data_IF_382176013346
#
_entry.id   IF_382176013346
#
_cell.length_a   1.000
_cell.length_b   1.000
_cell.length_c   1.000
_cell.angle_alpha   90.00
_cell.angle_beta   90.00
_cell.angle_gamma   90.00
#
_symmetry.space_group_name_H-M   'P 1'
#
loop_
_entity.id
_entity.type
_entity.pdbx_description
1 polymer ?
#
# COMPACT_ATOMS: atom_id res chain seq x y z
N UNK A 1 -1.82 20.84 4.32
CA UNK A 1 -1.71 19.61 5.40
C UNK A 1 -1.22 18.20 4.79
N UNK A 2 -0.41 17.38 4.55
CA UNK A 2 -0.18 16.60 3.99
C UNK A 2 -0.72 15.27 3.94
N UNK A 3 -1.54 14.87 2.70
CA UNK A 3 -2.03 13.16 3.14
C UNK A 3 -1.19 12.53 3.73
N UNK A 4 -1.24 11.71 4.84
CA UNK A 4 -0.52 11.01 5.01
C UNK A 4 -1.37 9.50 4.52
N UNK A 5 -0.24 8.52 3.82
CA UNK A 5 -0.89 7.44 3.51
C UNK A 5 -0.93 6.42 4.87
N UNK A 6 -1.61 5.24 5.23
CA UNK A 6 -1.29 4.35 6.37
C UNK A 6 -0.60 2.62 5.33
N UNK A 7 0.18 2.27 5.41
CA UNK A 7 0.86 1.74 6.14
C UNK A 7 -0.33 0.53 5.36
N UNK A 8 -0.11 -0.86 4.87
CA UNK A 8 -1.11 -2.17 4.29
C UNK A 8 -0.19 -2.91 4.62
N UNK A 9 -0.58 -4.51 4.15
CA UNK A 9 0.33 -5.24 4.04
C UNK A 9 0.54 -5.75 2.51
N UNK A 10 1.34 -5.40 1.85
CA UNK A 10 2.48 -5.64 0.59
C UNK A 10 3.34 -4.08 0.73
N UNK A 11 3.23 -3.17 1.56
CA UNK A 11 4.11 -1.77 1.51
C UNK A 11 5.55 -2.58 1.50
N UNK A 12 5.82 -1.85 0.60
CA UNK A 12 7.66 -2.10 -0.19
C UNK A 12 8.60 -1.32 0.63
N UNK A 13 9.03 -1.86 1.48
CA UNK A 13 10.09 -1.32 2.82
C UNK A 13 11.94 -1.44 2.14
N UNK A 14 12.58 -0.44 2.12
CA UNK A 14 14.21 -0.30 1.41
C UNK A 14 15.11 0.06 2.78
N UNK A 15 15.89 -0.49 3.25
CA UNK A 15 16.93 -0.52 3.76
C UNK A 15 18.24 0.35 3.38
N UNK A 16 18.42 1.27 3.80
CA UNK A 16 19.92 2.91 3.17
C UNK A 16 20.74 1.64 3.05
N UNK A 17 21.58 0.51 3.97
CA UNK A 17 22.38 0.10 3.56
C UNK A 17 22.16 -1.42 2.71
N UNK A 18 21.06 -1.80 2.53
CA UNK A 18 20.45 -2.97 1.62
C UNK A 18 20.66 -2.80 0.26
N UNK A 19 20.68 -3.44 -0.61
CA UNK A 19 20.96 -3.48 -2.45
C UNK A 19 19.29 -4.14 -2.74
N UNK A 20 18.34 -4.51 -2.42
CA UNK A 20 17.03 -4.96 -2.49
C UNK A 20 15.92 -4.50 -1.75
N UNK A 21 14.80 -4.11 -2.40
CA UNK A 21 13.28 -3.76 -1.54
C UNK A 21 13.16 -5.28 -1.06
N UNK A 22 12.28 -5.10 -0.02
CA UNK A 22 11.37 -5.81 0.27
C UNK A 22 10.15 -6.01 0.88
N UNK A 23 9.04 -7.05 0.64
CA UNK A 23 7.28 -6.22 1.39
C UNK A 23 6.99 -6.62 2.03
N UNK A 24 6.64 -5.77 3.39
CA UNK A 24 5.99 -6.10 5.03
C UNK A 24 4.40 -6.88 4.77
N UNK A 25 4.91 -7.90 5.86
CA UNK A 25 4.20 -8.96 5.57
C UNK A 25 3.56 -9.04 7.54
N UNK A 26 2.11 -8.55 7.11
CA UNK A 26 1.30 -8.00 8.83
C UNK A 26 1.33 -9.82 9.29
N UNK A 27 1.77 -9.81 10.35
CA UNK A 27 1.25 -11.70 11.04
C UNK A 27 0.83 -11.16 11.98
N UNK A 28 0.43 -10.24 12.80
CA UNK A 28 0.47 -9.65 14.17
C UNK A 28 -1.40 -9.58 14.71
N UNK A 29 -2.08 -9.87 13.35
CA UNK A 29 -3.54 -9.51 13.28
C UNK A 29 -4.08 -9.25 11.72
N UNK A 30 -5.44 -10.02 11.54
CA UNK A 30 -6.21 -9.88 10.85
C UNK A 30 -7.12 -9.11 10.92
N UNK A 31 -7.89 -8.08 11.90
CA UNK A 31 -9.02 -7.68 12.11
C UNK A 31 -9.60 -6.62 11.28
N UNK A 32 -7.97 -5.22 11.41
CA UNK A 32 -8.47 -3.89 11.21
C UNK A 32 -8.06 -3.65 9.28
N UNK A 33 -8.56 -3.41 8.49
CA UNK A 33 -8.24 -3.21 7.58
C UNK A 33 -8.16 -1.92 6.47
N UNK A 34 -7.31 -1.50 5.67
CA UNK A 34 -7.78 -0.28 5.15
C UNK A 34 -7.60 -0.40 3.73
N UNK A 35 -8.67 0.54 3.03
CA UNK A 35 -9.15 1.07 1.75
C UNK A 35 -9.31 -0.32 0.97
N UNK A 36 -10.48 -1.15 1.32
CA UNK A 36 -10.67 -2.51 0.79
C UNK A 36 -12.24 -2.35 0.70
N UNK A 37 -12.78 -2.51 -0.12
CA UNK A 37 -14.13 -2.15 -0.45
C UNK A 37 -14.77 -3.85 0.13
N UNK A 38 -14.10 -4.74 0.65
CA UNK A 38 -14.49 -6.25 0.61
C UNK A 38 -13.61 -6.35 2.35
N UNK A 39 -13.04 -5.49 2.96
CA UNK A 39 -12.54 -5.35 4.33
C UNK A 39 -11.57 -6.65 4.61
N UNK A 40 -11.36 -7.13 3.29
CA UNK A 40 -10.48 -8.74 4.08
C UNK A 40 -9.03 -9.16 3.26
N UNK A 41 -8.66 -8.56 2.76
CA UNK A 41 -7.45 -8.67 2.27
C UNK A 41 -6.26 -8.01 2.33
N UNK A 42 -6.09 -6.92 2.91
CA UNK A 42 -5.02 -5.75 3.35
C UNK A 42 -4.64 -5.29 4.99
N UNK A 43 -4.43 -5.96 5.96
CA UNK A 43 -4.21 -5.46 6.98
C UNK A 43 -3.46 -4.31 7.43
N UNK A 44 -3.58 -3.68 8.00
CA UNK A 44 -2.74 -2.25 8.65
C UNK A 44 -1.48 -3.17 8.92
N UNK A 45 -0.54 -2.29 8.69
CA UNK A 45 0.49 -2.61 9.57
C UNK A 45 0.63 -1.79 10.75
N UNK A 46 1.41 -2.14 11.78
CA UNK A 46 1.52 -1.95 13.31
C UNK A 46 2.97 -1.81 13.52
N UNK A 47 3.22 -1.09 14.76
CA UNK A 47 4.05 -1.51 15.44
C UNK A 47 4.57 -2.53 16.68
N UNK A 48 3.56 -3.34 16.34
CA UNK A 48 4.11 -4.52 17.29
C UNK A 48 4.52 -5.87 15.79
N UNK A 49 4.50 -5.31 14.43
CA UNK A 49 5.11 -6.21 13.33
C UNK A 49 6.72 -5.71 13.66
N UNK A 50 7.30 -6.62 14.50
CA UNK A 50 8.89 -6.50 14.52
C UNK A 50 8.89 -7.99 14.30
N UNK A 51 10.68 -8.15 13.98
CA UNK A 51 11.72 -9.18 13.85
C UNK A 51 11.17 -9.46 12.13
N UNK A 52 11.37 -10.51 11.98
CA UNK A 52 10.70 -11.18 10.54
C UNK A 52 9.45 -11.20 9.96
N UNK A 53 9.15 -10.09 9.60
CA UNK A 53 7.88 -9.78 8.73
C UNK A 53 7.94 -9.28 7.65
N UNK A 54 9.15 -9.51 7.17
CA UNK A 54 8.74 -9.36 5.54
C UNK A 54 9.18 -10.84 4.56
N UNK A 55 8.37 -10.61 3.31
CA UNK A 55 8.01 -11.71 2.24
C UNK A 55 9.70 -12.83 2.44
N UNK A 56 10.48 -11.94 1.58
CA UNK A 56 11.81 -12.44 1.60
C UNK A 56 12.67 -12.42 2.94
N UNK A 57 12.45 -11.82 4.13
CA UNK A 57 13.03 -11.35 4.88
C UNK A 57 14.54 -10.79 4.57
N UNK A 58 14.80 -10.29 3.36
CA UNK A 58 16.61 -9.90 3.42
C UNK A 58 16.13 -8.75 2.46
N UNK A 59 17.30 -8.03 2.58
CA UNK A 59 16.83 -6.51 1.78
C UNK A 59 18.38 -6.66 0.85
N UNK A 60 18.62 -8.05 0.28
CA UNK A 60 19.67 -8.00 -0.72
C UNK A 60 21.06 -8.39 0.22
N UNK A 61 21.98 -7.62 0.06
CA UNK A 61 23.71 -7.45 0.63
C UNK A 61 23.36 -6.11 1.55
N UNK A 62 24.32 -6.33 2.68
CA UNK A 62 24.06 -5.60 3.75
C UNK A 62 25.55 -4.95 3.80
N UNK A 63 25.88 -3.09 3.48
CA UNK A 63 26.99 -2.77 3.24
C UNK A 63 27.83 -2.60 4.83
N UNK A 64 26.78 -2.51 5.63
CA UNK A 64 27.25 -2.49 7.09
C UNK A 64 27.68 -4.15 7.47
N UNK A 65 27.30 -5.12 6.90
CA UNK A 65 27.66 -6.20 7.49
C UNK A 65 28.97 -6.70 6.54
N UNK A 66 29.59 -5.84 5.79
CA UNK A 66 30.51 -6.12 4.51
C UNK A 66 30.34 -7.05 3.34
N UNK A 67 29.22 -6.33 2.74
CA UNK A 67 28.46 -6.93 1.88
C UNK A 67 27.63 -8.65 2.06
N UNK A 68 28.18 -8.84 2.86
CA UNK A 68 27.38 -10.02 3.31
C UNK A 68 25.68 -9.91 3.31
N UNK A 69 24.67 -11.23 3.20
CA UNK A 69 23.59 -11.05 3.05
C UNK A 69 22.62 -10.54 4.09
N UNK A 70 21.81 -9.85 4.03
CA UNK A 70 20.89 -8.64 5.18
C UNK A 70 20.12 -10.12 5.66
N UNK A 71 19.53 -10.01 6.89
CA UNK A 71 18.62 -10.18 7.65
C UNK A 71 17.66 -9.44 7.99
N UNK A 72 16.60 -8.91 7.32
CA UNK A 72 15.65 -7.93 7.51
C UNK A 72 14.58 -8.03 8.68
N UNK A 73 15.62 -8.07 9.76
CA UNK A 73 14.80 -8.25 11.46
C UNK A 73 14.77 -6.42 11.58
N UNK A 74 13.08 -6.72 11.58
CA UNK A 74 13.02 -4.79 12.61
C UNK A 74 12.86 -4.96 14.24
N UNK A 75 13.15 -4.52 14.57
CA UNK A 75 13.25 -4.03 16.46
C UNK A 75 12.85 -3.24 16.60
N UNK A 76 12.20 -1.87 16.14
CA UNK A 76 11.42 -1.19 16.76
C UNK A 76 11.06 -0.39 15.68
N UNK A 77 9.95 0.18 15.51
CA UNK A 77 9.54 1.63 14.32
C UNK A 77 9.90 2.54 15.21
N UNK A 78 9.31 3.57 14.21
CA UNK A 78 9.55 4.98 14.48
C UNK A 78 8.68 5.82 13.80
N UNK A 79 8.51 7.14 14.42
CA UNK A 79 7.29 8.30 13.01
C UNK A 79 5.75 7.38 12.97
N UNK A 80 5.46 6.47 13.74
CA UNK A 80 4.15 5.95 13.63
C UNK A 80 3.29 6.87 14.02
N UNK A 81 1.68 6.84 14.31
CA UNK A 81 0.43 7.32 14.36
C UNK A 81 0.35 7.56 15.86
N UNK A 82 -0.10 8.08 16.97
CA UNK A 82 0.77 8.03 18.51
C UNK A 82 -1.00 7.79 18.93
N UNK A 83 -1.78 8.84 18.18
CA UNK A 83 -3.13 8.97 18.62
C UNK A 83 -4.22 8.00 18.33
N UNK A 84 -3.84 6.54 17.41
CA UNK A 84 -4.81 5.63 17.76
C UNK A 84 -4.07 4.20 17.87
N UNK A 85 -4.49 3.54 18.90
CA UNK A 85 -3.89 2.17 19.05
C UNK A 85 -5.15 1.19 18.61
N UNK A 86 -4.53 0.36 17.77
CA UNK A 86 -5.15 -0.76 17.06
C UNK A 86 -5.57 -1.77 18.27
N UNK A 87 -6.44 -2.91 18.27
CA UNK A 87 -6.51 -3.85 18.85
C UNK A 87 -5.88 -4.79 19.43
N UNK A 88 -4.70 -5.14 18.23
CA UNK A 88 -3.58 -5.73 19.06
C UNK A 88 -2.94 -5.29 19.88
N UNK A 89 -2.76 -3.77 19.98
CA UNK A 89 -1.77 -3.17 21.33
C UNK A 89 -1.08 -2.30 20.11
N UNK A 90 -0.87 -2.52 19.33
CA UNK A 90 -0.15 -1.82 17.84
C UNK A 90 -0.85 -0.39 17.40
N UNK A 91 0.75 0.65 16.89
CA UNK A 91 -0.19 1.74 16.63
C UNK A 91 0.33 1.69 15.30
N UNK A 92 -0.53 2.46 14.36
CA UNK A 92 -0.77 2.39 13.23
C UNK A 92 0.55 3.09 12.17
N UNK A 93 1.32 2.59 11.20
CA UNK A 93 2.17 2.54 10.72
C UNK A 93 2.13 3.91 9.42
N UNK A 94 2.65 4.45 9.22
CA UNK A 94 2.74 5.96 8.12
C UNK A 94 3.77 5.42 6.97
N UNK A 95 3.35 6.13 6.19
CA UNK A 95 4.78 6.32 4.80
C UNK A 95 6.00 6.73 5.45
N UNK A 96 6.14 7.57 6.42
CA UNK A 96 6.94 8.44 7.32
C UNK A 96 7.66 7.69 8.15
N UNK A 97 6.96 6.59 8.60
CA UNK A 97 7.49 5.49 9.28
C UNK A 97 8.50 5.13 9.42
N UNK A 98 9.26 4.59 10.20
CA UNK A 98 10.73 4.13 9.96
C UNK A 98 11.05 2.87 11.08
N UNK A 99 11.75 1.78 10.16
CA UNK A 99 12.17 0.58 11.43
C UNK A 99 13.48 1.03 12.02
N UNK A 100 13.79 0.19 12.63
CA UNK A 100 15.22 -0.14 13.04
C UNK A 100 15.79 -1.33 13.08
N UNK A 101 16.88 -1.70 12.66
CA UNK A 101 17.66 -2.86 12.21
C UNK A 101 18.65 -3.23 13.48
N UNK A 102 18.62 -4.29 13.83
CA UNK A 102 19.91 -4.47 14.54
C UNK A 102 21.51 -4.22 14.19
N UNK A 103 21.75 -4.23 12.56
CA UNK A 103 23.11 -3.98 12.14
C UNK A 103 22.99 -2.85 11.35
N UNK A 104 22.19 -2.08 10.88
CA UNK A 104 21.93 -0.55 10.23
C UNK A 104 21.63 -0.09 11.10
N UNK A 105 21.12 -0.15 12.43
CA UNK A 105 21.07 0.91 13.64
C UNK A 105 19.65 1.28 13.43
N UNK A 106 19.63 3.02 14.06
CA UNK A 106 17.73 3.63 14.34
C UNK A 106 17.81 4.19 13.17
N UNK A 107 16.28 3.70 12.76
CA UNK A 107 15.57 4.19 11.56
C UNK A 107 16.40 4.20 9.87
N UNK A 108 17.11 2.66 9.97
CA UNK A 108 17.54 2.43 8.70
C UNK A 108 17.28 1.53 7.12
N UNK A 109 15.89 1.33 8.09
CA UNK A 109 14.84 1.12 7.14
C UNK A 109 13.43 2.21 6.68
N UNK A 110 13.43 2.51 5.73
CA UNK A 110 12.16 3.22 5.27
C UNK A 110 11.20 2.77 4.48
N UNK A 111 9.99 3.13 4.61
CA UNK A 111 8.77 2.70 3.79
C UNK A 111 8.73 3.43 1.78
N UNK A 112 9.33 2.81 1.02
CA UNK A 112 8.84 3.42 -0.14
C UNK A 112 7.52 3.13 -0.71
N UNK A 113 6.99 2.28 -0.52
CA UNK A 113 5.26 2.05 -1.07
C UNK A 113 4.34 1.76 0.48
N UNK A 114 3.07 2.47 0.44
CA UNK A 114 2.56 2.19 1.66
C UNK A 114 1.65 0.95 1.32
N UNK A 115 1.76 0.34 -0.02
CA UNK A 115 1.29 -1.03 -0.32
C UNK A 115 -0.50 -0.34 -0.12
N UNK A 116 -1.14 0.34 -0.31
CA UNK A 116 -2.09 0.37 -0.65
C UNK A 116 -2.27 0.99 -2.12
N UNK A 117 -3.39 -0.18 -2.79
CA UNK A 117 -3.36 0.65 -4.68
C UNK A 117 -4.46 1.44 -4.78
N UNK A 118 -4.13 3.04 -4.97
CA UNK A 118 -5.45 3.37 -5.45
C UNK A 118 -6.04 2.84 -6.25
N UNK A 119 -7.49 2.10 -6.14
CA UNK A 119 -8.34 1.81 -7.08
C UNK A 119 -8.92 2.84 -7.27
N UNK A 120 -8.83 3.13 -8.52
CA UNK A 120 -9.60 4.06 -9.57
C UNK A 120 -11.22 4.06 -9.57
N UNK A 121 -11.55 4.24 -8.38
CA UNK A 121 -13.00 4.35 -8.30
C UNK A 121 -13.59 5.16 -9.47
N UNK A 122 -15.19 5.04 -9.91
CA UNK A 122 -14.98 5.82 -11.04
C UNK A 122 -15.11 7.27 -10.44
N UNK A 123 -15.53 7.37 -8.72
CA UNK A 123 -15.64 8.54 -8.34
C UNK A 123 -14.52 9.63 -8.42
N UNK A 124 -12.86 8.84 -8.54
CA UNK A 124 -11.85 9.63 -8.85
C UNK A 124 -11.68 10.15 -10.30
N UNK A 125 -12.16 9.58 -11.22
CA UNK A 125 -12.63 10.90 -12.50
C UNK A 125 -13.40 11.56 -12.25
N UNK A 126 -13.89 11.66 -11.43
CA UNK A 126 -15.35 12.95 -10.86
C UNK A 126 -14.17 13.84 -10.33
N UNK A 127 -13.56 14.13 -9.80
CA UNK A 127 -12.94 14.89 -9.14
C UNK A 127 -11.33 15.23 -10.09
N UNK A 128 -11.10 14.74 -10.91
CA UNK A 128 -9.59 14.53 -11.61
C UNK A 128 -10.34 16.02 -12.91
N UNK A 129 -9.34 16.82 -12.71
CA UNK A 129 -9.63 17.80 -13.25
C UNK A 129 -9.38 17.79 -15.07
N UNK A 130 -11.02 18.24 -15.70
CA UNK A 130 -11.20 17.89 -16.95
C UNK A 130 -10.03 18.50 -18.23
N UNK A 131 -8.86 19.34 -17.59
CA UNK A 131 -8.27 19.82 -18.51
C UNK A 131 -7.18 18.65 -18.35
N UNK A 132 -6.62 17.80 -17.55
CA UNK A 132 -5.94 16.78 -17.82
C UNK A 132 -6.25 15.74 -18.80
N UNK A 133 -7.32 15.34 -18.25
CA UNK A 133 -7.84 13.81 -19.09
C UNK A 133 -8.19 14.50 -20.92
N UNK A 134 -7.90 15.67 -21.32
CA UNK A 134 -8.63 16.31 -22.21
C UNK A 134 -6.92 15.52 -23.27
N UNK A 135 -5.84 16.44 -22.70
CA UNK A 135 -4.58 16.05 -23.32
C UNK A 135 -4.14 14.77 -23.24
N UNK A 136 -4.60 13.72 -22.98
CA UNK A 136 -3.62 12.39 -22.85
C UNK A 136 -4.57 11.41 -24.07
N UNK A 137 -5.54 12.06 -24.45
CA UNK A 137 -6.33 10.99 -24.63
C UNK A 137 -7.07 11.75 -26.40
N UNK A 138 -6.37 11.73 -27.05
CA UNK A 138 -6.37 12.11 -28.82
C UNK A 138 -7.71 10.95 -29.47
N UNK A 139 -8.18 10.27 -28.48
CA UNK A 139 -9.78 9.72 -28.92
C UNK A 139 -10.86 9.95 -28.59
N UNK A 140 -10.74 11.21 -27.53
CA UNK A 140 -11.85 11.44 -26.66
C UNK A 140 -13.09 12.13 -27.82
N UNK A 141 -12.78 12.10 -29.15
CA UNK A 141 -14.12 12.60 -30.18
C UNK A 141 -14.86 11.59 -30.96
N UNK A 142 -14.59 10.20 -30.75
CA UNK A 142 -15.24 8.88 -31.19
C UNK A 142 -16.00 8.75 -29.97
N UNK A 143 -16.71 8.94 -29.40
CA UNK A 143 -17.79 8.28 -28.80
C UNK A 143 -19.38 8.57 -28.82
N UNK A 144 -19.73 9.11 -29.84
CA UNK A 144 -21.04 9.33 -29.79
C UNK A 144 -21.29 8.91 -31.20
N UNK A 145 -21.55 7.48 -31.72
CA UNK A 145 -22.31 6.60 -32.83
C UNK A 145 -21.97 4.98 -32.41
N UNK A 146 -22.19 4.83 -31.57
CA UNK A 146 -22.33 3.31 -31.35
C UNK A 146 -23.58 3.33 -29.29
N UNK A 147 -23.93 4.07 -29.24
CA UNK A 147 -24.94 4.71 -28.38
C UNK A 147 -26.71 4.49 -28.63
N UNK A 148 -26.97 4.25 -29.76
CA UNK A 148 -28.14 4.03 -30.19
C UNK A 148 -28.72 2.96 -31.19
N UNK A 149 -28.52 1.72 -30.64
CA UNK A 149 -29.04 0.60 -30.96
C UNK A 149 -29.14 -0.71 -29.79
N UNK A 150 -29.88 -0.66 -29.07
CA UNK A 150 -30.47 -1.85 -28.55
C UNK A 150 -31.50 -1.42 -27.10
N UNK A 151 -32.22 -0.01 -27.33
CA UNK A 151 -33.40 -0.21 -26.60
C UNK A 151 -34.62 -0.77 -27.57
N UNK A 152 -35.12 -1.73 -26.28
CA UNK A 152 -36.75 -2.21 -26.27
C UNK A 152 -36.77 -3.15 -27.75
N UNK A 153 -36.71 -4.55 -27.24
CA UNK A 153 -37.78 -5.54 -28.09
C UNK A 153 -38.33 -6.16 -26.63
N UNK A 154 -39.69 -5.77 -26.00
CA UNK A 154 -40.79 -6.53 -25.85
C UNK A 154 -40.92 -7.57 -26.23
N UNK A 155 -40.65 -8.85 -25.64
CA UNK A 155 -41.63 -10.33 -25.78
C UNK A 155 -42.34 -10.77 -24.77
N UNK A 156 -43.64 -10.48 -25.01
CA UNK A 156 -44.12 -10.68 -23.85
C UNK A 156 -44.84 -12.22 -24.09
N UNK A 157 -45.43 -13.33 -22.15
CA UNK A 157 -46.07 -14.63 -22.16
C UNK A 157 -45.74 -15.25 -22.63
N UNK A 158 -46.12 -16.55 -22.28
CA UNK A 158 -47.03 -16.82 -21.21
C UNK A 158 -46.31 -18.26 -21.00
N UNK A 159 -47.31 -19.12 -19.93
CA UNK A 159 -47.42 -19.99 -19.18
C UNK A 159 -46.52 -20.95 -18.40
#
# INVERSE_FOLDING_TARGET
MAEKHIVVQGAQCMCKYGSAPDKLKVLTHAKEYANDKDGSKKPIATTVDINATFEKNMFGSCSKMNNKPCSAIVTKWSGFYEETILSNGGKILLEDSKATCPVGGTDCIEIIHHGQKAEASKQNFDNANKNVQSQLNPLSESLNESANDFEGMEVSVKS
#
